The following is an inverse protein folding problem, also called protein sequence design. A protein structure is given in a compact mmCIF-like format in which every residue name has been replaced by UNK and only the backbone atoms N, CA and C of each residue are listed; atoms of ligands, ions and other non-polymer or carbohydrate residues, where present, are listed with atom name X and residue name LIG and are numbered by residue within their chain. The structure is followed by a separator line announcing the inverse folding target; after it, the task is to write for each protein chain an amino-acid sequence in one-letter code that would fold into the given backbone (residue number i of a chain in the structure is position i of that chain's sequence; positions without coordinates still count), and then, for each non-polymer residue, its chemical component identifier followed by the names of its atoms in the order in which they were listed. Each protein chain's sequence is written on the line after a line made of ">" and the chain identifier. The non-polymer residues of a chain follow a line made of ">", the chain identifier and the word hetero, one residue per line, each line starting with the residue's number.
data_IF_336020838914
#
_entry.id   IF_336020838914
#
_cell.length_a   1.000
_cell.length_b   1.000
_cell.length_c   1.000
_cell.angle_alpha   90.00
_cell.angle_beta   90.00
_cell.angle_gamma   90.00
#
_symmetry.space_group_name_H-M   'P 1'
#
loop_
_entity.id
_entity.type
_entity.pdbx_description
1 polymer ?
#
# COMPACT_ATOMS: atom_id res chain seq x y z
N UNK A 1 -18.09 -8.64 9.64
CA UNK A 1 -17.48 -6.81 10.22
C UNK A 1 -17.46 -7.44 11.48
N UNK A 2 -16.34 -6.54 12.43
CA UNK A 2 -16.31 -6.43 13.77
C UNK A 2 -16.08 -4.82 14.04
N UNK A 3 -16.93 -4.73 15.11
CA UNK A 3 -16.84 -3.03 15.75
C UNK A 3 -18.24 -3.04 16.23
N UNK A 4 -18.78 -1.77 16.24
CA UNK A 4 -19.80 -1.53 16.62
C UNK A 4 -20.96 -0.83 15.86
N UNK A 5 -21.98 -1.17 16.18
CA UNK A 5 -22.94 -1.03 15.18
C UNK A 5 -24.28 0.36 15.47
N UNK A 6 -24.10 1.19 15.09
CA UNK A 6 -25.27 2.10 16.24
C UNK A 6 -26.63 2.30 14.85
N UNK A 7 -27.27 1.80 15.33
CA UNK A 7 -29.16 1.61 14.69
C UNK A 7 -29.49 2.74 15.32
N UNK A 8 -30.00 3.88 14.44
CA UNK A 8 -30.99 4.58 14.81
C UNK A 8 -32.10 5.03 13.88
N UNK A 9 -33.56 5.07 15.08
CA UNK A 9 -34.26 5.44 14.70
C UNK A 9 -34.96 6.44 14.98
N UNK A 10 -35.37 7.52 13.61
CA UNK A 10 -36.43 8.95 14.21
C UNK A 10 -37.85 8.61 13.29
N UNK A 11 -38.60 9.05 14.37
CA UNK A 11 -40.02 8.75 13.88
C UNK A 11 -41.11 10.17 13.85
N UNK A 12 -41.89 10.80 12.99
CA UNK A 12 -41.83 11.69 12.98
C UNK A 12 -43.65 11.96 12.80
N UNK A 13 -44.68 12.44 13.45
CA UNK A 13 -46.19 12.40 13.70
C UNK A 13 -46.25 13.75 12.55
N UNK A 14 -45.88 13.83 11.38
CA UNK A 14 -46.23 15.18 10.74
C UNK A 14 -45.49 16.66 11.21
N UNK A 15 -46.14 17.49 11.43
CA UNK A 15 -45.22 18.97 12.29
C UNK A 15 -45.45 19.17 13.73
N UNK A 16 -45.86 18.01 14.49
CA UNK A 16 -46.46 17.71 15.65
C UNK A 16 -45.71 17.06 16.99
N UNK A 17 -45.25 15.99 16.40
CA UNK A 17 -44.27 15.19 17.73
C UNK A 17 -43.31 14.79 16.63
N UNK A 18 -42.05 14.49 17.33
CA UNK A 18 -40.81 14.21 17.10
C UNK A 18 -40.09 13.05 18.13
N UNK A 19 -39.81 11.55 17.91
CA UNK A 19 -38.93 10.85 18.88
C UNK A 19 -37.69 10.21 17.41
N UNK A 20 -36.64 10.10 18.63
CA UNK A 20 -35.07 9.10 18.13
C UNK A 20 -35.06 8.35 19.15
N UNK A 21 -34.72 7.16 18.49
CA UNK A 21 -34.24 6.06 19.84
C UNK A 21 -32.67 5.53 18.95
N UNK A 22 -31.55 5.30 19.80
CA UNK A 22 -30.27 4.63 19.26
C UNK A 22 -30.16 3.28 20.40
N UNK A 23 -29.60 2.84 19.73
CA UNK A 23 -29.03 1.57 20.30
C UNK A 23 -27.53 1.15 19.66
N UNK A 24 -26.83 1.15 20.31
CA UNK A 24 -25.11 0.64 19.96
C UNK A 24 -25.13 -0.95 20.67
N UNK A 25 -24.77 -1.96 19.05
CA UNK A 25 -25.00 -3.29 19.16
C UNK A 25 -23.45 -3.68 19.00
N UNK A 26 -22.55 -4.27 19.64
CA UNK A 26 -20.92 -4.52 19.61
C UNK A 26 -20.82 -6.08 18.79
N UNK A 27 -20.29 -5.95 17.20
CA UNK A 27 -20.34 -7.47 16.88
C UNK A 27 -18.84 -7.65 17.06
N UNK A 28 -18.65 -8.77 18.11
CA UNK A 28 -17.02 -9.82 17.74
C UNK A 28 -17.09 -10.82 17.24
N UNK A 29 -16.21 -11.47 17.21
CA UNK A 29 -15.10 -12.20 17.16
C UNK A 29 -14.88 -13.04 18.09
N UNK A 30 -14.55 -14.56 18.24
CA UNK A 30 -13.58 -15.35 19.05
C UNK A 30 -12.30 -15.07 19.20
N UNK A 31 -11.66 -15.34 17.86
CA UNK A 31 -10.40 -14.72 17.22
C UNK A 31 -10.17 -13.40 16.08
N UNK A 32 -9.64 -12.71 16.32
CA UNK A 32 -9.42 -11.80 14.86
C UNK A 32 -8.33 -11.44 15.18
N UNK A 33 -8.02 -10.86 13.52
CA UNK A 33 -6.28 -10.92 13.57
C UNK A 33 -6.43 -8.78 12.76
N UNK A 34 -6.26 -7.98 13.16
CA UNK A 34 -5.84 -6.62 12.69
C UNK A 34 -4.31 -6.26 12.32
N UNK A 35 -4.16 -6.02 11.27
CA UNK A 35 -2.55 -5.62 11.06
C UNK A 35 -2.58 -4.13 10.23
N UNK A 36 -1.18 -3.99 10.43
CA UNK A 36 -0.93 -1.94 9.70
C UNK A 36 0.16 -2.13 8.85
N UNK A 37 0.18 -1.66 7.38
CA UNK A 37 1.34 -1.08 7.00
C UNK A 37 1.05 0.17 6.05
N UNK A 38 1.97 1.01 5.94
CA UNK A 38 2.15 1.67 4.74
C UNK A 38 1.26 1.52 3.82
N UNK A 39 0.42 2.74 2.94
CA UNK A 39 0.25 2.44 2.06
C UNK A 39 0.93 1.84 0.84
N UNK A 40 2.24 2.87 0.80
CA UNK A 40 3.21 2.88 -0.11
C UNK A 40 4.85 2.17 0.29
N UNK A 41 5.29 1.46 -0.02
CA UNK A 41 6.60 0.93 0.03
C UNK A 41 7.48 1.42 -1.26
N UNK A 42 8.95 1.22 -0.55
CA UNK A 42 9.87 1.53 -1.36
C UNK A 42 10.25 0.46 -1.73
N UNK A 43 10.90 0.05 -3.20
CA UNK A 43 12.03 -1.19 -3.40
C UNK A 43 13.26 -1.03 -2.48
N UNK A 44 13.56 -1.64 -1.85
CA UNK A 44 14.18 -2.77 -1.09
C UNK A 44 14.45 -2.27 0.61
N UNK A 45 13.49 -1.96 0.57
CA UNK A 45 12.68 -1.49 1.82
C UNK A 45 12.62 -2.49 2.76
N UNK A 46 12.94 -2.47 4.12
CA UNK A 46 12.25 -3.89 4.76
C UNK A 46 11.62 -2.94 5.94
N UNK A 47 10.40 -3.44 6.14
CA UNK A 47 9.23 -3.11 6.69
C UNK A 47 9.01 -4.29 7.88
N UNK A 48 8.31 -3.74 8.92
CA UNK A 48 7.83 -4.85 10.33
C UNK A 48 6.31 -4.69 9.76
N UNK A 49 6.25 -5.72 10.00
CA UNK A 49 4.06 -5.96 9.89
C UNK A 49 3.49 -6.43 11.24
N UNK A 50 3.52 -4.75 12.26
CA UNK A 50 2.27 -5.45 13.48
C UNK A 50 1.25 -6.26 13.14
N UNK A 51 1.06 -7.46 13.49
CA UNK A 51 -0.13 -8.08 13.79
C UNK A 51 -0.56 -8.07 15.07
N UNK A 52 -2.00 -7.61 15.40
CA UNK A 52 -2.73 -7.57 16.91
C UNK A 52 -3.35 -8.49 16.58
N UNK A 53 -3.38 -9.44 17.35
CA UNK A 53 -4.17 -10.53 17.70
C UNK A 53 -5.02 -10.63 18.63
N UNK A 54 -6.58 -10.67 18.66
CA UNK A 54 -7.45 -10.33 19.49
C UNK A 54 -8.03 -11.70 19.67
N UNK A 55 -8.43 -12.19 21.16
CA UNK A 55 -9.15 -12.82 21.71
C UNK A 55 -10.17 -12.65 22.49
N UNK A 56 -11.79 -12.78 22.49
CA UNK A 56 -12.56 -12.49 23.43
C UNK A 56 -12.55 -13.70 24.46
N UNK A 57 -12.15 -14.80 24.05
CA UNK A 57 -12.18 -16.43 24.40
C UNK A 57 -12.11 -16.49 25.98
N UNK A 58 -12.96 -16.38 27.21
CA UNK A 58 -12.47 -16.16 28.40
C UNK A 58 -11.74 -17.43 29.19
N UNK A 59 -11.41 -18.63 28.70
CA UNK A 59 -10.78 -19.86 29.06
C UNK A 59 -9.23 -19.80 27.78
N UNK A 60 -8.04 -19.75 28.36
CA UNK A 60 -6.84 -19.63 27.41
C UNK A 60 -6.99 -20.25 26.27
N UNK A 61 -6.51 -19.49 25.22
CA UNK A 61 -6.25 -20.23 24.06
C UNK A 61 -4.78 -20.32 23.39
N UNK A 62 -4.72 -21.29 22.50
CA UNK A 62 -3.46 -20.84 21.78
C UNK A 62 -3.84 -20.30 19.95
N UNK A 63 -3.15 -19.54 19.59
CA UNK A 63 -3.54 -18.85 18.58
C UNK A 63 -2.58 -18.73 17.68
N UNK A 64 -2.47 -19.59 16.17
CA UNK A 64 -1.06 -19.36 14.96
C UNK A 64 -1.59 -18.52 14.11
N UNK A 65 -0.82 -17.32 13.64
CA UNK A 65 -0.89 -16.60 12.83
C UNK A 65 0.32 -17.02 11.75
N UNK A 66 -0.15 -16.75 10.69
CA UNK A 66 0.59 -17.03 9.42
C UNK A 66 0.18 -15.88 8.25
N UNK A 67 1.42 -15.75 7.69
CA UNK A 67 1.43 -14.39 6.74
C UNK A 67 1.82 -15.21 5.52
N UNK A 68 1.07 -14.76 4.49
CA UNK A 68 1.72 -14.82 2.81
C UNK A 68 1.67 -13.57 2.14
N UNK A 69 2.69 -13.50 1.70
CA UNK A 69 2.69 -12.87 0.72
C UNK A 69 3.21 -13.06 -1.00
N UNK A 70 2.53 -11.85 -2.22
CA UNK A 70 2.76 -12.13 -2.97
C UNK A 70 3.11 -10.06 -3.93
N UNK A 71 3.37 -10.79 -5.27
CA UNK A 71 4.06 -9.65 -6.08
C UNK A 71 5.73 -9.40 -5.50
N UNK A 72 5.72 -8.61 -5.50
CA UNK A 72 7.30 -7.72 -4.92
C UNK A 72 8.16 -7.76 -3.37
N UNK A 73 6.66 -8.33 -3.14
CA UNK A 73 7.23 -8.75 -1.22
C UNK A 73 7.74 -10.10 -1.12
N UNK A 74 8.93 -10.14 0.05
CA UNK A 74 8.77 -10.93 0.53
C UNK A 74 8.93 -11.61 2.08
N UNK A 75 8.81 -12.53 2.53
CA UNK A 75 8.60 -12.27 4.39
C UNK A 75 10.33 -13.00 4.26
N UNK A 76 11.15 -12.18 5.44
CA UNK A 76 11.99 -12.66 5.95
C UNK A 76 12.04 -12.89 7.61
N UNK A 77 12.77 -14.72 7.42
CA UNK A 77 12.23 -15.16 8.76
C UNK A 77 11.12 -16.34 8.35
N UNK A 78 10.56 -16.44 9.68
CA UNK A 78 9.34 -17.34 10.00
C UNK A 78 8.01 -16.58 9.62
N UNK A 79 7.32 -17.53 8.45
CA UNK A 79 6.11 -16.69 8.17
C UNK A 79 5.01 -17.10 9.19
N UNK A 80 5.09 -17.79 10.25
CA UNK A 80 4.39 -18.35 11.28
C UNK A 80 5.10 -18.48 12.89
N UNK A 81 3.94 -17.32 13.63
CA UNK A 81 3.81 -16.95 15.00
C UNK A 81 3.08 -17.63 15.80
N UNK A 82 3.09 -18.46 16.80
CA UNK A 82 2.01 -18.67 17.58
C UNK A 82 1.52 -17.42 19.13
N UNK A 83 0.52 -17.56 19.16
CA UNK A 83 0.65 -16.80 20.85
C UNK A 83 -0.37 -17.25 21.35
N UNK A 84 -0.05 -17.34 22.47
CA UNK A 84 -1.04 -18.06 23.81
C UNK A 84 -1.50 -16.96 24.47
N UNK A 85 -3.27 -17.29 24.63
CA UNK A 85 -4.20 -16.16 25.74
C UNK A 85 -4.34 -16.93 26.92
N UNK A 86 -3.90 -16.60 27.99
CA UNK A 86 -4.47 -17.47 29.28
C UNK A 86 -6.12 -16.50 29.71
N UNK A 87 -6.18 -15.52 29.10
CA UNK A 87 -7.44 -14.70 29.55
C UNK A 87 -7.79 -13.84 28.37
N UNK A 88 -9.01 -13.70 28.22
CA UNK A 88 -9.37 -12.91 26.96
C UNK A 88 -8.24 -11.21 27.03
N UNK A 89 -8.24 -11.00 25.61
CA UNK A 89 -7.52 -9.67 25.69
C UNK A 89 -6.47 -9.87 24.00
N UNK A 90 -5.67 -9.15 23.66
CA UNK A 90 -4.79 -8.45 23.20
C UNK A 90 -3.10 -8.86 22.70
N UNK A 91 -2.62 -9.62 22.05
CA UNK A 91 -1.53 -9.76 21.55
C UNK A 91 -0.62 -9.34 20.50
N UNK A 92 0.18 -8.67 20.41
CA UNK A 92 1.12 -8.46 19.20
C UNK A 92 2.19 -8.93 18.59
N UNK A 93 2.23 -9.46 17.37
CA UNK A 93 3.16 -10.14 16.62
C UNK A 93 3.81 -9.41 15.40
N UNK A 94 5.07 -9.57 15.11
CA UNK A 94 5.96 -8.52 14.56
C UNK A 94 6.23 -9.63 13.25
N UNK A 95 6.35 -9.42 12.02
CA UNK A 95 7.04 -10.16 10.64
C UNK A 95 7.88 -9.07 10.14
N UNK A 96 8.76 -9.61 9.60
CA UNK A 96 9.16 -8.52 8.71
C UNK A 96 9.22 -8.70 7.69
N UNK A 97 8.65 -7.96 6.59
CA UNK A 97 8.76 -7.53 5.32
C UNK A 97 9.89 -7.36 4.67
N UNK A 98 10.20 -7.57 3.38
CA UNK A 98 11.36 -7.00 2.27
C UNK A 98 10.76 -6.77 0.97
N UNK A 99 10.88 -5.35 0.49
CA UNK A 99 10.49 -5.12 -1.31
C UNK A 99 11.55 -5.88 -1.69
N UNK A 100 11.28 -6.41 -3.06
CA UNK A 100 12.22 -6.71 -4.09
C UNK A 100 12.91 -5.24 -4.61
N UNK A 101 14.15 -5.34 -4.82
CA UNK A 101 14.83 -4.01 -4.95
C UNK A 101 15.04 -3.47 -6.65
N UNK A 102 14.17 -4.56 -7.27
CA UNK A 102 14.19 -3.99 -8.92
C UNK A 102 12.65 -4.52 -9.24
N UNK A 103 11.45 -4.65 -8.72
CA UNK A 103 10.25 -4.91 -8.53
C UNK A 103 9.50 -4.34 -8.30
N UNK A 104 8.57 -3.39 -9.16
CA UNK A 104 7.42 -2.56 -8.81
C UNK A 104 6.27 -3.25 -8.94
N UNK A 105 4.67 -2.82 -8.52
CA UNK A 105 3.45 -3.49 -8.60
C UNK A 105 2.79 -3.38 -7.11
N UNK A 106 1.98 -3.87 -7.38
CA UNK A 106 0.83 -4.36 -5.99
C UNK A 106 0.83 -5.54 -5.60
N UNK A 107 1.67 -5.90 -3.95
CA UNK A 107 1.82 -6.63 -3.28
C UNK A 107 0.63 -7.08 -2.48
N UNK A 108 0.07 -8.08 -2.27
CA UNK A 108 -0.95 -8.72 -1.63
C UNK A 108 -0.30 -9.44 -0.18
N UNK A 109 -0.69 -9.23 1.14
CA UNK A 109 -0.45 -9.00 2.17
C UNK A 109 -1.58 -10.50 2.57
N UNK A 110 -1.38 -11.56 2.82
CA UNK A 110 -2.56 -12.09 3.44
C UNK A 110 -2.22 -13.07 5.11
N UNK A 111 -3.16 -12.23 5.87
CA UNK A 111 -2.86 -12.97 7.43
C UNK A 111 -3.71 -14.27 7.62
N UNK A 112 -3.54 -15.13 8.22
CA UNK A 112 -4.63 -15.81 9.01
C UNK A 112 -4.22 -16.23 10.08
N UNK A 113 -5.29 -15.96 11.11
CA UNK A 113 -5.33 -16.79 12.55
C UNK A 113 -6.15 -17.57 12.54
N UNK A 114 -5.46 -18.78 13.35
CA UNK A 114 -5.81 -19.83 13.66
C UNK A 114 -6.11 -20.08 15.19
N UNK A 115 -7.06 -20.50 15.70
CA UNK A 115 -7.44 -21.08 16.74
C UNK A 115 -8.83 -21.61 17.31
N UNK A 116 -9.31 -20.96 18.08
CA UNK A 116 -10.53 -21.25 18.70
C UNK A 116 -11.83 -21.26 17.16
N UNK A 117 -11.18 -20.37 16.63
CA UNK A 117 -11.58 -20.04 15.00
C UNK A 117 -10.49 -19.38 13.82
N UNK A 118 -11.18 -19.54 12.69
CA UNK A 118 -10.39 -18.96 11.67
C UNK A 118 -10.47 -17.44 11.81
N UNK A 119 -9.76 -16.30 11.30
CA UNK A 119 -9.46 -15.29 11.29
C UNK A 119 -8.05 -15.09 10.22
N UNK A 120 -9.11 -13.77 8.99
CA UNK A 120 -8.32 -13.55 7.89
C UNK A 120 -8.37 -12.04 7.42
N UNK A 121 -7.20 -11.59 7.36
CA UNK A 121 -7.20 -10.14 6.76
C UNK A 121 -6.14 -10.16 5.48
N UNK A 122 -6.60 -9.14 4.30
CA UNK A 122 -5.95 -9.46 3.13
C UNK A 122 -5.82 -7.71 3.32
N UNK A 123 -4.65 -7.26 2.86
CA UNK A 123 -4.22 -6.38 1.99
C UNK A 123 -3.41 -5.74 1.23
N UNK A 124 -3.82 -5.10 0.00
CA UNK A 124 -3.19 -4.74 -1.05
C UNK A 124 -2.34 -3.30 -0.71
N UNK A 125 -1.10 -3.22 -1.37
CA UNK A 125 -0.31 -2.31 -1.09
C UNK A 125 0.90 -2.31 -2.06
N UNK A 126 1.22 -1.14 -2.60
CA UNK A 126 1.95 -0.61 -3.90
C UNK A 126 3.35 -0.74 -3.26
N UNK A 127 3.77 -1.44 -4.11
CA UNK A 127 5.43 -1.35 -3.96
C UNK A 127 5.85 -0.10 -5.16
N UNK A 128 6.71 0.76 -5.30
CA UNK A 128 7.17 1.77 -6.09
C UNK A 128 8.51 2.47 -5.89
N UNK A 129 8.91 2.97 -6.91
CA UNK A 129 10.18 3.73 -6.39
C UNK A 129 10.02 4.90 -6.13
N UNK A 130 9.62 6.14 -5.23
CA UNK A 130 9.32 7.29 -4.91
C UNK A 130 10.36 8.66 -5.56
N UNK A 131 11.37 8.06 -6.39
CA UNK A 131 12.38 9.04 -6.77
C UNK A 131 11.71 9.35 -8.12
N UNK A 132 12.01 10.63 -7.88
CA UNK A 132 11.32 11.19 -9.17
C UNK A 132 11.86 11.23 -10.58
N UNK A 133 11.85 10.91 -11.97
CA UNK A 133 12.21 10.99 -12.91
C UNK A 133 12.94 11.73 -13.40
N UNK A 134 14.31 11.83 -13.06
CA UNK A 134 14.91 13.30 -13.89
C UNK A 134 15.13 12.91 -15.68
N UNK A 135 14.94 13.82 -16.12
CA UNK A 135 15.51 13.76 -17.52
C UNK A 135 16.77 14.85 -17.67
N UNK A 136 17.14 14.24 -18.75
CA UNK A 136 18.25 15.37 -19.34
C UNK A 136 18.16 15.24 -20.45
N UNK A 137 18.30 16.33 -21.73
CA UNK A 137 18.15 16.29 -22.74
C UNK A 137 19.53 17.24 -23.71
N UNK A 138 20.00 17.24 -24.93
CA UNK A 138 20.97 17.55 -25.25
C UNK A 138 20.60 17.68 -26.91
N UNK A 139 20.60 18.88 -27.38
CA UNK A 139 20.11 18.59 -28.81
C UNK A 139 21.71 19.65 -29.83
N UNK A 140 22.20 18.59 -30.55
CA UNK A 140 23.31 19.20 -31.59
C UNK A 140 22.82 19.32 -32.83
N UNK A 141 23.11 20.34 -33.60
CA UNK A 141 23.24 20.22 -35.36
C UNK A 141 24.64 19.26 -35.45
N UNK A 142 24.15 18.50 -36.12
CA UNK A 142 25.50 17.49 -36.64
C UNK A 142 25.43 17.22 -38.18
N UNK A 143 26.57 17.77 -38.82
CA UNK A 143 26.95 17.76 -40.37
C UNK A 143 28.27 17.17 -40.74
N UNK A 144 28.72 16.42 -39.77
CA UNK A 144 29.93 14.90 -39.98
C UNK A 144 29.67 14.23 -38.92
N UNK A 145 30.98 13.79 -38.40
CA UNK A 145 30.74 12.24 -37.69
C UNK A 145 30.80 12.93 -36.30
N UNK A 146 29.98 12.47 -35.48
CA UNK A 146 30.17 13.39 -34.03
C UNK A 146 30.19 11.68 -32.87
N UNK A 147 30.57 11.53 -32.20
CA UNK A 147 30.21 11.27 -31.02
C UNK A 147 29.43 12.07 -29.89
N UNK A 148 29.04 11.19 -28.97
CA UNK A 148 28.04 11.01 -28.05
C UNK A 148 28.65 10.72 -26.88
N UNK A 149 28.42 10.80 -25.68
CA UNK A 149 29.22 10.81 -24.48
C UNK A 149 27.49 11.09 -23.44
N UNK A 150 27.38 9.60 -23.03
CA UNK A 150 26.64 9.96 -21.81
C UNK A 150 26.83 9.28 -20.50
N UNK A 151 26.73 9.72 -19.06
CA UNK A 151 27.21 9.34 -18.02
C UNK A 151 25.64 9.15 -17.34
N UNK A 152 25.47 7.71 -16.85
CA UNK A 152 24.28 7.56 -15.89
C UNK A 152 24.22 8.68 -14.82
N UNK A 153 23.07 8.99 -14.35
CA UNK A 153 22.40 9.44 -13.59
C UNK A 153 23.12 8.82 -11.99
N UNK A 154 23.05 7.82 -11.64
CA UNK A 154 23.00 6.89 -10.51
C UNK A 154 23.63 5.22 -10.65
N UNK A 155 24.43 4.91 -10.10
CA UNK A 155 24.59 3.68 -10.46
C UNK A 155 24.20 2.18 -10.01
N UNK A 156 22.52 2.32 -9.42
CA UNK A 156 22.29 1.44 -9.50
C UNK A 156 20.50 1.87 -9.38
N UNK A 157 20.40 2.64 -10.61
CA UNK A 157 19.45 3.15 -10.98
C UNK A 157 18.59 2.40 -13.05
N UNK A 158 17.39 2.50 -13.01
CA UNK A 158 17.06 1.99 -14.37
C UNK A 158 17.45 3.43 -15.09
N UNK A 159 18.76 3.68 -16.06
CA UNK A 159 18.68 4.68 -16.51
C UNK A 159 18.79 4.18 -18.04
N UNK A 160 17.80 5.23 -18.74
CA UNK A 160 17.58 5.31 -20.16
C UNK A 160 17.67 5.92 -20.90
N UNK A 161 18.16 5.94 -21.96
CA UNK A 161 19.30 6.58 -23.24
C UNK A 161 18.57 6.77 -24.90
N UNK A 162 18.09 7.59 -24.75
CA UNK A 162 17.38 7.61 -26.72
C UNK A 162 17.86 8.51 -27.08
N UNK A 163 18.65 8.36 -28.27
CA UNK A 163 19.09 9.36 -29.68
C UNK A 163 18.38 9.45 -30.71
N UNK A 164 17.84 10.79 -30.78
CA UNK A 164 16.95 10.95 -32.31
C UNK A 164 18.04 11.55 -33.59
N UNK A 165 18.02 11.49 -34.35
CA UNK A 165 18.30 11.94 -35.17
C UNK A 165 17.18 12.52 -36.63
N UNK A 166 17.48 13.34 -36.68
CA UNK A 166 16.37 14.47 -37.91
C UNK A 166 16.59 15.10 -38.85
N UNK A 167 16.41 15.75 -40.03
CA UNK A 167 16.89 16.51 -40.85
C UNK A 167 16.02 17.56 -40.72
N UNK A 168 15.18 17.74 -39.69
CA UNK A 168 14.44 18.89 -39.37
C UNK A 168 14.30 18.80 -37.70
N UNK A 169 14.37 20.24 -37.10
CA UNK A 169 14.52 20.61 -36.33
C UNK A 169 13.42 19.41 -35.08
N UNK A 170 13.46 19.24 -34.06
CA UNK A 170 13.20 18.25 -33.41
C UNK A 170 12.10 18.66 -33.04
N UNK A 171 11.03 18.79 -32.94
CA UNK A 171 9.41 19.00 -31.71
C UNK A 171 9.82 17.64 -30.98
N UNK A 172 9.88 17.54 -29.34
CA UNK A 172 9.88 16.83 -28.31
C UNK A 172 8.27 16.95 -27.96
N UNK A 173 7.22 16.36 -28.98
CA UNK A 173 5.84 16.26 -28.78
C UNK A 173 5.41 15.50 -27.43
N UNK A 174 6.48 14.01 -26.78
CA UNK A 174 5.80 13.37 -26.16
C UNK A 174 6.72 14.21 -24.81
N UNK A 175 7.42 14.86 -24.81
CA UNK A 175 7.98 15.56 -23.73
C UNK A 175 6.89 16.68 -23.23
N UNK A 176 6.35 17.43 -24.53
CA UNK A 176 5.87 18.52 -24.01
C UNK A 176 4.09 17.93 -23.48
N UNK A 177 3.46 16.89 -24.40
CA UNK A 177 2.70 16.19 -23.76
C UNK A 177 2.41 15.41 -22.38
N UNK A 178 4.17 15.11 -21.57
CA UNK A 178 4.16 14.42 -20.83
C UNK A 178 4.36 15.45 -19.68
N UNK A 179 4.67 17.00 -20.41
CA UNK A 179 4.88 17.67 -19.37
C UNK A 179 3.28 18.45 -19.07
N UNK A 180 2.39 18.14 -19.88
CA UNK A 180 0.69 18.29 -20.16
C UNK A 180 -0.07 17.44 -19.38
N UNK A 181 0.14 16.06 -19.12
CA UNK A 181 -0.54 15.34 -18.42
C UNK A 181 -0.12 15.39 -16.68
N UNK A 182 1.25 15.80 -16.14
CA UNK A 182 1.75 15.82 -15.20
C UNK A 182 1.52 17.58 -15.01
N UNK A 183 0.82 18.19 -15.39
CA UNK A 183 0.46 19.54 -14.85
C UNK A 183 0.42 20.10 -13.70
N UNK A 184 1.70 20.52 -12.35
CA UNK A 184 1.17 20.26 -11.33
C UNK A 184 0.48 21.21 -10.47
N UNK A 185 0.04 22.62 -11.25
CA UNK A 185 -0.33 23.86 -10.91
C UNK A 185 -2.13 23.53 -10.91
N UNK A 186 -2.81 22.41 -9.83
CA UNK A 186 -3.83 22.79 -10.26
C UNK A 186 -4.32 23.74 -8.82
N UNK A 187 -4.81 24.81 -9.48
CA UNK A 187 -5.63 24.99 -8.47
C UNK A 187 -7.29 24.35 -8.50
N UNK A 188 -8.29 24.27 -7.47
CA UNK A 188 -8.80 22.71 -6.95
C UNK A 188 -10.15 23.79 -8.71
N UNK A 189 -10.31 24.51 -9.03
CA UNK A 189 -11.26 25.16 -10.19
C UNK A 189 -10.19 24.39 -11.54
N UNK A 190 -9.25 24.09 -11.51
CA UNK A 190 -8.57 23.00 -12.88
C UNK A 190 -8.49 21.75 -13.16
N UNK A 191 -9.41 20.94 -11.67
CA UNK A 191 -9.37 19.60 -11.73
C UNK A 191 -10.92 19.35 -11.74
N UNK A 192 -11.48 20.21 -11.93
CA UNK A 192 -13.46 20.08 -12.24
C UNK A 192 -13.52 19.39 -13.19
#
# INVERSE_FOLDING_TARGET
>A
YVGSVRTMVVACDGDKSYGSAEKTTTVSAPLMVMSSLPRILTNGETVKLPVNVFSSVKQGQNATVTVTVDGPLSIVGSNTKSVNFTVAGDKMVYFDLKCDPTKEGVAHVKIKGSGAMQASEEIAIEVRNPQPIIIDSESRVVDSQTTFSWTPFAKNSTNKASVTISPMPNIDVQAAFLKMIHYPYCCSEQVS
#
